data_IF_652733574589
#
_entry.id   IF_652733574589
#
_cell.length_a   1.000
_cell.length_b   1.000
_cell.length_c   1.000
_cell.angle_alpha   90.00
_cell.angle_beta   90.00
_cell.angle_gamma   90.00
#
_symmetry.space_group_name_H-M   'P 1'
#
loop_
_entity.id
_entity.type
_entity.pdbx_description
1 polymer ?
#
# COMPACT_ATOMS: atom_id res chain seq x y z
N UNK A 1 -0.42 20.11 -0.43
CA UNK A 1 -1.27 19.01 0.21
C UNK A 1 -2.18 17.60 -0.99
N UNK A 2 -2.70 18.14 -1.13
CA UNK A 2 -3.33 17.67 -2.12
C UNK A 2 -3.01 16.60 -3.52
N UNK A 3 -2.01 17.37 -3.96
CA UNK A 3 -1.02 16.82 -5.15
C UNK A 3 0.13 15.33 -4.66
N UNK A 4 0.41 15.18 -3.51
CA UNK A 4 1.32 14.46 -2.77
C UNK A 4 0.70 13.28 -2.21
N UNK A 5 -1.06 13.10 -2.10
CA UNK A 5 -1.79 12.43 -1.84
C UNK A 5 -2.48 11.91 -2.70
N UNK A 6 -2.83 12.77 -3.96
CA UNK A 6 -3.02 12.11 -5.32
C UNK A 6 -1.96 10.87 -5.99
N UNK A 7 -1.03 11.35 -5.77
CA UNK A 7 0.21 10.71 -5.96
C UNK A 7 0.49 9.61 -5.59
N UNK A 8 0.18 9.53 -4.03
CA UNK A 8 0.27 8.39 -2.77
C UNK A 8 -0.90 7.01 -3.42
N UNK A 9 -2.27 7.60 -3.73
CA UNK A 9 -3.05 7.20 -4.18
C UNK A 9 -3.34 6.11 -5.77
N UNK A 10 -2.49 6.73 -6.40
CA UNK A 10 -2.05 6.27 -7.99
C UNK A 10 -0.99 5.34 -7.84
N UNK A 11 0.15 6.08 -7.11
CA UNK A 11 1.43 5.34 -6.39
C UNK A 11 0.63 3.38 -5.83
N UNK A 12 -0.60 3.55 -4.69
CA UNK A 12 -1.12 2.15 -4.72
C UNK A 12 -1.85 1.56 -5.76
N UNK A 13 -2.71 2.30 -6.37
CA UNK A 13 -2.88 1.89 -7.46
C UNK A 13 -2.67 1.08 -8.52
N UNK A 14 -0.91 1.64 -8.84
CA UNK A 14 0.25 1.34 -9.67
C UNK A 14 0.58 -0.05 -8.98
N UNK A 15 0.72 0.01 -7.69
CA UNK A 15 0.83 -1.11 -6.93
C UNK A 15 0.35 -2.15 -7.29
N UNK A 16 -1.25 -2.24 -6.87
CA UNK A 16 -2.01 -3.36 -6.93
C UNK A 16 -2.31 -3.99 -8.36
N UNK A 17 -2.05 -2.87 -9.54
CA UNK A 17 -2.03 -3.51 -11.11
C UNK A 17 -0.60 -4.11 -11.46
N UNK A 18 0.46 -4.08 -10.77
CA UNK A 18 2.08 -4.24 -11.61
C UNK A 18 1.68 -5.91 -11.22
N UNK A 19 2.39 -6.74 -12.30
CA UNK A 19 3.08 -7.93 -12.37
C UNK A 19 4.34 -8.08 -11.62
N UNK A 20 4.16 -8.84 -10.36
CA UNK A 20 5.09 -9.41 -9.77
C UNK A 20 5.69 -10.61 -10.32
N UNK A 21 6.71 -10.20 -10.79
CA UNK A 21 7.63 -11.56 -11.52
C UNK A 21 8.72 -12.24 -10.09
N UNK A 22 9.38 -11.61 -8.99
CA UNK A 22 9.92 -12.31 -8.08
C UNK A 22 9.37 -11.99 -6.72
N UNK A 23 9.78 -12.46 -6.10
CA UNK A 23 9.41 -12.37 -4.20
C UNK A 23 9.92 -11.38 -3.77
N UNK A 24 11.22 -10.73 -4.14
CA UNK A 24 12.19 -9.30 -3.80
C UNK A 24 11.16 -8.41 -4.40
N UNK A 25 10.91 -8.19 -5.48
CA UNK A 25 9.35 -7.60 -5.64
C UNK A 25 8.41 -6.94 -4.72
N UNK A 26 7.87 -8.06 -4.87
CA UNK A 26 6.55 -8.33 -3.45
C UNK A 26 7.03 -7.97 -2.14
N UNK A 27 7.81 -8.41 -1.55
CA UNK A 27 8.74 -7.98 -0.08
C UNK A 27 8.84 -6.34 -0.64
N UNK A 28 9.57 -5.54 -1.65
CA UNK A 28 9.73 -4.56 -1.86
C UNK A 28 8.23 -3.50 -1.66
N UNK A 29 7.57 -4.04 -2.24
CA UNK A 29 6.00 -2.86 -2.57
C UNK A 29 5.27 -3.62 -1.32
N UNK A 30 5.57 -4.83 -0.47
CA UNK A 30 4.44 -4.31 1.03
C UNK A 30 5.40 -3.82 1.94
N UNK A 31 6.78 -3.55 1.93
CA UNK A 31 7.61 -2.64 3.08
C UNK A 31 7.35 -0.96 2.56
N UNK A 32 7.71 -0.75 1.17
CA UNK A 32 7.26 0.64 0.70
C UNK A 32 5.55 0.89 0.89
N UNK A 33 4.63 0.12 0.83
CA UNK A 33 3.31 0.28 1.48
C UNK A 33 3.25 0.92 3.42
N UNK A 34 4.14 0.08 3.75
CA UNK A 34 4.23 -0.20 5.46
C UNK A 34 4.85 1.20 5.70
N UNK A 35 5.56 1.23 4.89
CA UNK A 35 6.99 2.11 5.33
C UNK A 35 6.65 4.05 5.05
N UNK A 36 5.56 3.79 3.97
CA UNK A 36 4.59 5.01 4.06
C UNK A 36 3.42 5.06 5.40
N UNK A 37 2.79 4.12 5.06
CA UNK A 37 1.66 4.11 6.37
C UNK A 37 2.14 4.51 7.66
N UNK A 38 3.49 3.88 7.50
CA UNK A 38 4.16 4.56 8.96
C UNK A 38 4.49 5.48 9.13
N UNK A 39 4.89 6.23 8.74
CA UNK A 39 5.70 7.45 8.01
C UNK A 39 4.52 8.50 8.51
N UNK A 40 3.18 8.37 7.62
CA UNK A 40 2.08 8.90 7.57
C UNK A 40 1.26 8.99 9.33
N UNK A 41 1.70 7.71 9.92
CA UNK A 41 1.13 7.83 11.34
C UNK A 41 2.14 8.05 11.92
N UNK A 42 3.48 8.61 12.17
CA UNK A 42 4.16 9.17 12.93
C UNK A 42 4.67 10.09 13.03
N UNK A 43 4.10 10.72 11.63
CA UNK A 43 4.26 12.54 11.34
C UNK A 43 2.57 12.71 12.39
N UNK A 44 1.33 11.74 11.85
CA UNK A 44 0.48 12.85 12.23
C UNK A 44 0.16 12.57 13.84
N UNK A 45 1.03 11.44 14.49
CA UNK A 45 1.28 11.45 16.07
C UNK A 45 1.84 12.60 16.45
N UNK A 46 3.00 12.43 15.82
CA UNK A 46 4.04 13.92 16.05
C UNK A 46 3.47 15.39 16.43
N UNK A 47 2.51 15.39 15.21
CA UNK A 47 1.66 16.64 15.21
C UNK A 47 0.24 16.63 16.04
N UNK A 48 -0.03 15.46 16.49
CA UNK A 48 -1.23 15.95 17.36
C UNK A 48 -0.37 16.10 18.76
N UNK A 49 0.39 15.54 19.01
CA UNK A 49 1.31 15.49 20.52
C UNK A 49 1.38 17.28 20.54
N UNK A 50 1.73 17.93 19.57
CA UNK A 50 1.93 19.60 19.97
C UNK A 50 0.70 20.37 19.44
N UNK A 51 -0.43 20.12 19.34
CA UNK A 51 -2.11 20.39 19.04
C UNK A 51 -2.70 18.94 18.73
N UNK A 52 -4.12 19.76 19.12
CA UNK A 52 -5.49 18.99 19.53
C UNK A 52 -6.25 18.64 18.22
N UNK A 53 -5.50 19.16 16.88
CA UNK A 53 -6.32 18.85 15.47
C UNK A 53 -5.44 18.70 14.45
N UNK A 54 -5.56 17.50 13.77
CA UNK A 54 -4.35 17.56 12.44
C UNK A 54 -5.43 18.26 11.22
N UNK A 55 -4.93 19.46 10.70
CA UNK A 55 -5.59 19.72 9.40
C UNK A 55 -5.22 19.05 8.42
N UNK A 56 -6.16 18.03 7.71
CA UNK A 56 -6.08 16.84 6.90
C UNK A 56 -7.29 16.80 5.72
N UNK A 57 -6.47 17.07 4.37
CA UNK A 57 -8.47 17.40 3.38
C UNK A 57 -9.29 18.66 3.75
N UNK A 58 -8.43 19.80 3.65
CA UNK A 58 -8.92 20.85 4.41
C UNK A 58 -10.53 21.09 5.35
N UNK A 59 -10.08 19.76 6.03
CA UNK A 59 -11.06 20.00 7.25
C UNK A 59 -9.68 19.42 8.80
N UNK A 60 -10.39 19.85 9.23
CA UNK A 60 -9.90 19.68 11.00
C UNK A 60 -10.30 18.11 11.99
N UNK A 61 -9.49 17.34 11.45
CA UNK A 61 -9.58 15.94 12.22
C UNK A 61 -8.95 15.95 13.51
N UNK A 62 -9.72 15.25 14.39
CA UNK A 62 -9.58 14.88 16.20
C UNK A 62 -8.72 13.71 16.19
N UNK A 63 -8.35 13.78 17.55
CA UNK A 63 -7.10 12.90 17.44
C UNK A 63 -7.67 11.47 17.46
N UNK A 64 -8.88 11.33 18.03
CA UNK A 64 -9.87 9.74 17.40
C UNK A 64 -10.33 9.49 15.78
N UNK A 65 -10.60 10.76 15.69
CA UNK A 65 -10.18 10.36 14.19
C UNK A 65 -9.26 9.91 13.34
N UNK A 66 -8.42 10.85 13.59
CA UNK A 66 -6.71 10.02 13.03
C UNK A 66 -6.81 8.62 13.31
N UNK A 67 -7.22 8.06 14.87
CA UNK A 67 -6.59 6.93 15.26
C UNK A 67 -7.16 5.72 14.21
N UNK A 68 -9.09 6.08 14.16
CA UNK A 68 -9.59 5.07 13.41
C UNK A 68 -9.30 6.03 11.88
N UNK A 69 -8.64 6.57 11.34
CA UNK A 69 -8.22 6.93 9.64
C UNK A 69 -7.31 5.57 9.58
N UNK A 70 -6.31 5.71 10.84
CA UNK A 70 -4.97 4.98 10.47
C UNK A 70 -5.46 3.65 11.02
N UNK A 71 -6.21 3.00 11.41
CA UNK A 71 -6.47 1.73 11.95
C UNK A 71 -7.16 1.13 10.94
N UNK A 72 -8.12 2.24 9.90
CA UNK A 72 -8.35 1.47 8.97
C UNK A 72 -7.40 1.63 7.48
N UNK A 73 -6.44 2.53 7.35
CA UNK A 73 -5.55 2.13 6.63
C UNK A 73 -4.90 1.53 6.65
N UNK A 74 -4.44 1.05 7.48
CA UNK A 74 -3.65 -0.42 8.01
C UNK A 74 -4.74 -1.63 7.88
N UNK A 75 -5.38 -1.36 8.05
CA UNK A 75 -6.46 -2.91 7.15
C UNK A 75 -6.60 -2.86 5.65
N UNK A 76 -6.63 -1.51 5.49
CA UNK A 76 -6.63 -1.35 3.80
C UNK A 76 -5.12 -2.32 3.35
N UNK A 77 -4.24 -1.67 3.88
CA UNK A 77 -2.59 -2.28 3.68
C UNK A 77 -2.46 -3.76 3.75
N UNK A 78 -3.57 -4.37 4.43
CA UNK A 78 -3.12 -5.69 4.91
C UNK A 78 -4.00 -6.60 3.62
N UNK A 79 -5.05 -5.78 3.30
CA UNK A 79 -6.17 -6.30 2.22
C UNK A 79 -5.22 -6.23 0.66
N UNK A 80 -4.60 -5.24 0.28
CA UNK A 80 -3.67 -4.77 -0.70
C UNK A 80 -2.38 -5.95 -0.30
N UNK A 81 -1.59 -6.14 0.92
CA UNK A 81 -0.75 -6.79 0.97
C UNK A 81 -1.19 -8.60 0.35
N UNK A 82 -2.29 -8.92 1.22
CA UNK A 82 -3.06 -9.89 0.33
C UNK A 82 -3.13 -10.41 -1.01
N UNK A 83 -3.22 -9.15 -1.74
CA UNK A 83 -3.54 -9.22 -2.96
C UNK A 83 -1.90 -9.25 -3.77
N UNK A 84 -1.78 -8.84 -3.81
CA UNK A 84 -0.22 -8.62 -4.09
C UNK A 84 0.82 -9.86 -4.34
N UNK A 85 0.50 -10.56 -2.78
CA UNK A 85 0.90 -12.16 -2.56
C UNK A 85 0.21 -13.05 -3.86
N UNK A 86 -0.93 -12.48 -3.89
CA UNK A 86 -2.05 -13.85 -4.52
C UNK A 86 -1.77 -13.56 -6.09
N UNK A 87 -1.48 -11.77 -6.56
CA UNK A 87 -0.97 -12.04 -8.23
C UNK A 87 0.02 -12.39 -7.77
N UNK A 88 1.36 -12.35 -7.23
CA UNK A 88 2.07 -13.40 -7.05
C UNK A 88 2.16 -14.91 -8.03
N UNK A 89 1.89 -15.47 -6.84
CA UNK A 89 1.21 -16.70 -6.84
C UNK A 89 0.48 -17.04 -8.13
N UNK A 90 -0.73 -16.31 -8.77
CA UNK A 90 -0.82 -16.57 -9.86
C UNK A 90 0.17 -16.34 -10.74
N UNK A 91 0.85 -15.58 -11.41
CA UNK A 91 1.84 -15.33 -12.04
C UNK A 91 2.68 -16.44 -11.83
N UNK A 92 3.59 -16.86 -10.73
CA UNK A 92 4.44 -18.21 -10.72
C UNK A 92 3.23 -19.19 -11.68
N UNK A 93 2.26 -19.82 -10.75
CA UNK A 93 1.08 -20.96 -11.78
C UNK A 93 1.24 -20.74 -13.05
N UNK A 94 1.18 -19.51 -13.40
CA UNK A 94 0.55 -19.24 -14.87
C UNK A 94 2.00 -19.73 -15.95
N UNK A 95 2.84 -19.15 -15.16
CA UNK A 95 4.27 -19.48 -15.87
C UNK A 95 4.92 -20.84 -15.63
N UNK A 96 4.81 -21.54 -14.66
CA UNK A 96 4.92 -22.89 -14.75
C UNK A 96 4.07 -23.74 -15.60
N UNK A 97 2.61 -23.71 -15.76
CA UNK A 97 1.69 -23.97 -16.70
C UNK A 97 2.49 -23.98 -18.29
N UNK A 98 2.98 -22.53 -18.73
CA UNK A 98 3.20 -22.22 -19.57
C UNK A 98 4.73 -23.07 -20.08
N UNK A 99 5.48 -23.19 -19.21
CA UNK A 99 6.59 -23.42 -19.28
C UNK A 99 6.57 -25.61 -19.38
N UNK A 100 5.50 -25.87 -19.16
CA UNK A 100 4.74 -27.37 -19.20
C UNK A 100 4.38 -27.32 -20.75
N UNK A 101 3.79 -26.80 -20.96
CA UNK A 101 2.80 -26.49 -22.33
C UNK A 101 4.38 -26.45 -23.72
N UNK A 102 5.64 -26.20 -23.16
CA UNK A 102 6.72 -25.67 -24.71
C UNK A 102 6.36 -24.76 -25.19
N UNK A 103 4.87 -23.43 -24.60
CA UNK A 103 5.11 -22.33 -25.13
C UNK A 103 6.05 -21.19 -23.96
N UNK A 104 7.10 -21.11 -24.28
CA UNK A 104 7.80 -20.38 -23.02
C UNK A 104 6.55 -18.91 -23.91
N UNK A 105 6.16 -17.53 -23.01
CA UNK A 105 5.99 -16.55 -23.27
C UNK A 105 7.09 -15.90 -23.02
N UNK A 106 8.20 -15.32 -23.43
CA UNK A 106 9.32 -14.41 -23.02
C UNK A 106 8.64 -13.09 -22.98
#
# INVERSE_FOLDING_TARGET
MTILILGLIVFFIFLLMRKYKTVSSVITAVVLMAGTTTSVAVWGLAVITRGSLIHFFNSSIGRYEFYYLMAAWYAADILCSAKIISNHIAYKKANYRASRSGIRKD
#
